data_IF_212377382523
#
_entry.id   IF_212377382523
#
_cell.length_a   1.000
_cell.length_b   1.000
_cell.length_c   1.000
_cell.angle_alpha   90.00
_cell.angle_beta   90.00
_cell.angle_gamma   90.00
#
_symmetry.space_group_name_H-M   'P 1'
#
loop_
_entity.id
_entity.type
_entity.pdbx_description
1 polymer ?
#
# COMPACT_ATOMS: atom_id res chain seq x y z
N UNK A 1 -8.70 13.32 -17.05
CA UNK A 1 -9.03 13.21 -15.61
C UNK A 1 -7.81 14.07 -14.74
N UNK A 2 -7.90 14.53 -14.08
CA UNK A 2 -6.77 15.08 -13.16
C UNK A 2 -6.72 14.19 -12.67
N UNK A 3 -4.89 13.39 -12.04
CA UNK A 3 -4.84 12.67 -10.56
C UNK A 3 -3.96 13.39 -10.27
N UNK A 4 -4.46 13.26 -9.08
CA UNK A 4 -3.70 14.09 -7.65
C UNK A 4 -3.30 13.47 -6.50
N UNK A 5 -2.58 13.57 -5.72
CA UNK A 5 -1.91 13.04 -4.42
C UNK A 5 -2.28 14.04 -3.23
N UNK A 6 -2.87 13.65 -2.52
CA UNK A 6 -3.08 14.78 -0.64
C UNK A 6 -2.14 14.36 -0.30
N UNK A 7 -1.65 15.41 0.44
CA UNK A 7 0.34 15.16 1.89
C UNK A 7 -0.84 15.52 2.80
N UNK A 8 0.14 15.58 3.52
CA UNK A 8 -0.27 15.99 5.01
C UNK A 8 -1.86 16.21 5.91
N UNK A 9 -2.63 15.14 5.25
CA UNK A 9 -3.48 15.08 5.71
C UNK A 9 -4.16 14.14 6.86
N UNK A 10 -5.06 14.41 8.22
CA UNK A 10 -5.93 13.62 8.47
C UNK A 10 -6.92 13.59 8.14
N UNK A 11 -7.79 14.32 7.98
CA UNK A 11 -9.39 14.93 7.91
C UNK A 11 -9.19 14.79 5.91
N UNK A 12 -9.71 14.54 5.58
CA UNK A 12 -10.18 14.68 3.73
C UNK A 12 -10.97 16.44 3.54
N UNK A 13 -12.05 16.45 4.40
CA UNK A 13 -12.27 18.00 4.52
C UNK A 13 -11.95 18.89 4.93
N UNK A 14 -12.07 18.97 6.15
CA UNK A 14 -11.41 19.72 7.29
C UNK A 14 -10.20 20.67 6.48
N UNK A 15 -9.95 21.80 6.88
CA UNK A 15 -8.60 22.61 6.73
C UNK A 15 -7.73 21.81 7.62
N UNK A 16 -6.39 21.85 7.13
CA UNK A 16 -4.95 21.56 7.99
C UNK A 16 -3.88 22.61 7.25
N UNK A 17 -3.34 22.49 8.16
CA UNK A 17 -1.96 23.89 8.00
C UNK A 17 -1.30 23.19 7.14
N UNK A 18 -1.11 21.81 6.98
CA UNK A 18 0.24 21.23 6.09
C UNK A 18 -0.44 20.61 4.93
N UNK A 19 -1.52 20.37 4.77
CA UNK A 19 -2.93 19.44 3.56
C UNK A 19 -2.56 20.02 2.55
N UNK A 20 -2.11 19.61 1.73
CA UNK A 20 -1.62 20.41 0.44
C UNK A 20 -2.05 19.25 -1.04
N UNK A 21 -2.81 19.09 -2.22
CA UNK A 21 -3.39 18.48 -3.22
C UNK A 21 -2.35 19.03 -4.09
N UNK A 22 -1.02 18.31 -4.80
CA UNK A 22 -0.52 17.75 -5.05
C UNK A 22 -1.10 17.24 -7.30
N UNK A 23 -0.30 17.95 -8.21
CA UNK A 23 -0.77 17.18 -9.47
C UNK A 23 -0.01 16.38 -9.54
N UNK A 24 -0.26 15.35 -10.40
CA UNK A 24 0.87 14.14 -10.76
C UNK A 24 0.65 14.37 -12.72
N UNK A 25 2.55 14.53 -12.32
CA UNK A 25 2.82 14.33 -14.06
C UNK A 25 3.04 13.43 -14.48
N UNK A 26 3.11 12.14 -13.87
CA UNK A 26 3.39 11.10 -14.35
C UNK A 26 2.96 9.66 -13.37
N UNK A 27 2.10 8.86 -13.94
CA UNK A 27 1.73 7.23 -13.73
C UNK A 27 2.80 6.21 -14.28
N UNK A 28 2.92 5.71 -13.52
CA UNK A 28 4.66 4.87 -13.96
C UNK A 28 3.66 3.31 -13.42
N UNK A 29 2.59 2.87 -13.73
CA UNK A 29 2.69 1.15 -13.59
C UNK A 29 3.81 0.37 -13.47
N UNK A 30 3.87 -0.56 -13.04
CA UNK A 30 5.18 -1.78 -13.30
C UNK A 30 4.74 -2.67 -14.27
N UNK A 31 6.05 -2.63 -15.38
CA UNK A 31 5.47 -3.07 -16.40
C UNK A 31 4.93 -4.79 -16.17
N UNK A 32 4.83 -5.17 -15.59
CA UNK A 32 4.42 -6.48 -15.04
C UNK A 32 3.08 -6.91 -14.87
N UNK A 33 2.61 -5.31 -14.26
CA UNK A 33 1.45 -4.88 -13.55
C UNK A 33 0.12 -5.53 -14.73
N UNK A 34 -0.87 -5.88 -13.94
CA UNK A 34 -2.09 -6.86 -15.03
C UNK A 34 -3.57 -6.68 -14.42
N UNK A 35 -4.41 -6.11 -15.27
CA UNK A 35 -5.42 -5.63 -14.45
C UNK A 35 -6.44 -6.50 -14.38
N UNK A 36 -6.29 -8.13 -14.35
CA UNK A 36 -6.72 -9.31 -14.42
C UNK A 36 -6.30 -10.24 -13.06
N UNK A 37 -5.09 -9.73 -12.88
CA UNK A 37 -4.24 -10.40 -11.56
C UNK A 37 -4.31 -9.50 -10.38
N UNK A 38 -3.14 -9.76 -9.69
CA UNK A 38 -2.93 -9.03 -8.52
C UNK A 38 -1.32 -9.15 -8.66
N UNK A 39 -0.79 -9.52 -9.89
CA UNK A 39 0.56 -9.64 -9.91
C UNK A 39 1.19 -8.46 -10.03
N UNK A 40 2.48 -8.17 -9.63
CA UNK A 40 3.55 -6.35 -10.01
C UNK A 40 2.50 -5.44 -9.71
N UNK A 41 1.40 -5.71 -8.49
CA UNK A 41 0.75 -4.57 -8.24
C UNK A 41 1.20 -3.06 -7.60
N UNK A 42 1.91 -2.72 -8.74
CA UNK A 42 2.85 -1.11 -7.84
C UNK A 42 2.10 0.23 -8.91
N UNK A 43 2.30 1.07 -8.50
CA UNK A 43 2.31 2.23 -9.63
C UNK A 43 2.96 3.53 -8.71
N UNK A 44 3.95 4.14 -9.33
CA UNK A 44 4.90 5.38 -8.86
C UNK A 44 4.16 6.67 -9.77
N UNK A 45 4.09 7.25 -8.62
CA UNK A 45 3.13 8.46 -9.33
C UNK A 45 4.56 9.59 -9.51
N UNK A 46 4.67 10.62 -10.40
CA UNK A 46 6.11 11.63 -10.08
C UNK A 46 4.82 13.18 -10.08
N UNK A 47 4.73 13.37 -8.82
CA UNK A 47 4.48 14.85 -8.57
C UNK A 47 4.91 15.94 -9.68
N UNK A 48 4.19 17.05 -10.37
CA UNK A 48 4.59 17.57 -10.99
C UNK A 48 5.53 18.81 -10.20
N UNK A 49 5.53 19.11 -9.09
CA UNK A 49 6.03 19.88 -8.06
C UNK A 49 6.85 19.05 -6.76
N UNK A 50 8.09 18.84 -5.87
CA UNK A 50 8.70 18.65 -5.49
C UNK A 50 7.41 18.42 -4.30
N UNK A 51 7.44 17.78 -3.07
CA UNK A 51 6.56 17.89 -2.34
C UNK A 51 7.67 18.94 -0.78
N UNK A 52 6.51 19.73 0.41
CA UNK A 52 7.33 20.30 0.61
C UNK A 52 7.77 19.41 2.19
N UNK A 53 8.73 18.74 2.77
CA UNK A 53 8.89 18.11 3.91
C UNK A 53 8.63 19.00 4.82
N UNK A 54 8.07 18.60 6.34
CA UNK A 54 7.85 18.97 7.35
C UNK A 54 7.09 18.01 8.61
N UNK A 55 6.59 18.62 9.75
CA UNK A 55 6.22 18.00 10.70
C UNK A 55 5.50 16.52 10.04
N UNK A 56 4.27 16.88 9.56
CA UNK A 56 3.29 16.16 8.98
C UNK A 56 3.47 15.71 7.67
N UNK A 57 4.38 15.84 6.57
CA UNK A 57 4.84 15.44 5.56
C UNK A 57 6.40 15.00 5.68
N UNK A 58 6.41 13.46 5.13
CA UNK A 58 7.96 12.91 5.33
C UNK A 58 7.88 11.46 4.86
N UNK A 59 8.80 11.05 4.45
CA UNK A 59 9.08 10.22 3.89
C UNK A 59 9.81 8.68 4.42
N UNK A 60 8.79 7.85 4.35
CA UNK A 60 8.79 6.63 5.04
C UNK A 60 10.06 5.36 4.27
N UNK A 61 11.18 5.16 4.83
CA UNK A 61 12.24 4.15 4.41
C UNK A 61 10.88 3.26 3.84
N UNK A 62 11.55 2.16 2.70
CA UNK A 62 11.24 0.93 2.57
C UNK A 62 11.93 -0.09 2.03
N UNK A 63 11.38 -1.35 2.45
CA UNK A 63 12.64 -2.80 2.55
C UNK A 63 13.34 -2.76 1.47
N UNK A 64 14.44 -2.96 1.65
CA UNK A 64 15.38 -2.85 -0.21
C UNK A 64 16.16 -4.22 0.02
N UNK A 65 16.00 -4.88 1.62
CA UNK A 65 16.21 -6.49 1.17
C UNK A 65 15.15 -6.97 1.11
N UNK A 66 15.36 -8.14 -0.08
CA UNK A 66 14.72 -9.14 -0.36
C UNK A 66 14.48 -10.24 0.85
N UNK A 67 13.93 -10.38 1.81
CA UNK A 67 13.44 -11.47 2.65
C UNK A 67 11.98 -11.03 3.29
N UNK A 68 11.78 -12.43 3.68
CA UNK A 68 10.19 -12.05 4.17
C UNK A 68 9.97 -11.62 5.63
N UNK A 69 8.69 -11.24 5.80
CA UNK A 69 8.80 -10.80 7.70
C UNK A 69 8.52 -11.89 8.28
N UNK A 70 8.87 -12.08 9.00
CA UNK A 70 8.22 -13.37 10.20
C UNK A 70 7.09 -12.76 10.29
N UNK A 71 6.46 -14.32 10.87
CA UNK A 71 5.03 -14.48 10.86
C UNK A 71 5.12 -14.12 12.59
N UNK A 72 3.42 -13.56 12.61
CA UNK A 72 3.30 -13.15 14.20
C UNK A 72 4.06 -11.76 14.27
N UNK A 73 4.66 -10.99 13.66
CA UNK A 73 5.25 -9.35 13.02
C UNK A 73 4.15 -8.94 12.97
N UNK A 74 3.91 -7.85 14.00
CA UNK A 74 2.45 -7.18 14.15
C UNK A 74 2.58 -5.81 13.14
N UNK A 75 2.38 -5.71 11.83
CA UNK A 75 2.35 -4.26 11.40
C UNK A 75 1.15 -3.32 10.90
N UNK A 76 1.71 -2.18 11.16
CA UNK A 76 0.40 -0.97 10.72
C UNK A 76 0.10 -0.95 9.15
N UNK A 77 -1.60 -0.95 9.44
CA UNK A 77 -1.37 -0.18 8.36
C UNK A 77 -2.82 1.12 7.80
N UNK A 78 -2.63 2.05 7.65
CA UNK A 78 -3.28 3.27 7.41
C UNK A 78 -4.14 3.55 6.26
N UNK A 79 -5.46 3.71 5.81
CA UNK A 79 -5.94 4.61 5.40
C UNK A 79 -7.37 4.83 5.43
N UNK A 80 -8.35 5.62 4.09
CA UNK A 80 -9.75 6.07 4.25
C UNK A 80 -10.41 5.19 3.70
N UNK A 81 -9.82 4.21 3.37
CA UNK A 81 -10.94 3.19 2.90
C UNK A 81 -12.12 2.85 4.14
N UNK A 82 -13.15 1.99 3.23
CA UNK A 82 -14.47 2.17 4.25
C UNK A 82 -14.63 0.92 5.17
N UNK A 83 -14.72 1.60 6.64
CA UNK A 83 -15.22 1.23 8.12
C UNK A 83 -16.31 0.15 8.07
N UNK A 84 -17.16 0.12 7.56
CA UNK A 84 -18.38 -0.75 7.90
C UNK A 84 -18.52 -1.48 6.66
N UNK A 85 -19.39 -2.89 6.23
CA UNK A 85 -19.50 -3.93 5.06
C UNK A 85 -21.08 -3.00 4.68
N UNK A 86 -21.41 -1.84 5.02
CA UNK A 86 -22.39 -1.19 4.39
C UNK A 86 -21.50 0.19 3.30
N UNK A 87 -20.46 -0.23 3.54
CA UNK A 87 -19.43 0.91 2.77
C UNK A 87 -19.84 2.46 3.43
N UNK A 88 -19.38 2.78 4.64
CA UNK A 88 -19.74 3.78 4.95
C UNK A 88 -17.72 4.42 4.81
N UNK A 89 -17.69 5.22 4.49
CA UNK A 89 -16.51 5.84 4.54
C UNK A 89 -15.72 7.41 5.62
N UNK A 90 -14.76 6.66 6.14
CA UNK A 90 -14.71 7.86 7.38
C UNK A 90 -13.71 9.26 6.10
N UNK A 91 -13.71 10.18 7.56
CA UNK A 91 -13.58 11.39 6.73
C UNK A 91 -11.70 11.28 7.52
N UNK A 92 -11.80 11.30 8.66
CA UNK A 92 -10.11 10.97 9.09
C UNK A 92 -9.64 9.59 9.07
N UNK A 93 -8.23 9.70 8.82
CA UNK A 93 -7.59 9.07 8.70
C UNK A 93 -7.48 7.30 9.92
N UNK A 94 -7.52 6.13 9.48
CA UNK A 94 -8.03 5.17 10.40
C UNK A 94 -6.92 4.33 10.17
N UNK A 95 -6.14 3.49 11.04
CA UNK A 95 -5.08 2.31 11.07
C UNK A 95 -5.86 1.45 11.81
N UNK A 96 -4.68 0.14 11.65
CA UNK A 96 -4.73 -1.11 12.39
C UNK A 96 -3.81 -2.20 12.44
N UNK A 97 -3.61 -2.64 13.02
CA UNK A 97 -2.64 -3.45 13.39
C UNK A 97 -2.65 -4.62 13.68
N UNK A 98 -2.19 -5.56 12.36
CA UNK A 98 -2.54 -7.03 12.45
C UNK A 98 -1.37 -7.96 12.18
N UNK A 99 -1.11 -8.80 12.66
CA UNK A 99 0.11 -9.72 12.57
C UNK A 99 0.25 -10.42 11.04
N UNK A 100 1.45 -10.36 10.54
CA UNK A 100 1.51 -11.49 9.60
C UNK A 100 1.43 -12.31 9.63
N UNK A 101 1.36 -13.28 8.86
CA UNK A 101 0.56 -14.35 8.53
C UNK A 101 1.82 -15.32 7.31
N UNK A 102 2.47 -16.37 7.56
CA UNK A 102 3.31 -17.43 6.73
C UNK A 102 2.45 -17.24 5.50
N UNK A 103 3.46 -17.10 4.72
CA UNK A 103 2.97 -17.68 2.85
C UNK A 103 2.05 -19.12 3.15
N UNK A 104 3.03 -19.71 3.35
CA UNK A 104 2.10 -21.44 4.04
C UNK A 104 0.54 -21.34 3.83
N UNK A 105 0.60 -20.47 5.44
CA UNK A 105 -1.09 -20.34 5.72
C UNK A 105 -1.45 -19.59 4.86
N UNK A 106 -1.27 -18.58 4.22
CA UNK A 106 -2.11 -17.57 3.41
C UNK A 106 -2.53 -18.93 2.37
N UNK A 107 -1.83 -19.31 1.67
CA UNK A 107 -1.56 -20.46 0.28
C UNK A 107 -2.48 -21.29 0.62
N UNK A 108 -2.66 -22.35 1.85
CA UNK A 108 -3.65 -23.19 1.91
C UNK A 108 -4.86 -23.02 1.35
N UNK A 109 -5.45 -24.01 1.06
CA UNK A 109 -6.70 -24.39 0.08
C UNK A 109 -7.99 -23.78 0.26
N UNK A 110 -7.97 -23.78 1.68
CA UNK A 110 -9.07 -23.18 2.66
C UNK A 110 -9.35 -21.26 2.16
N UNK A 111 -7.78 -21.05 2.22
CA UNK A 111 -7.61 -19.39 1.93
C UNK A 111 -7.31 -18.86 0.35
N UNK A 112 -6.43 -18.65 -0.15
CA UNK A 112 -6.00 -18.19 -1.12
C UNK A 112 -5.18 -19.38 -2.35
N UNK A 113 -5.03 -20.52 -1.62
CA UNK A 113 -5.18 -21.84 -2.64
C UNK A 113 -4.13 -21.65 -3.73
N UNK A 114 -3.15 -21.43 -3.17
CA UNK A 114 -1.43 -20.90 -4.17
C UNK A 114 -1.44 -20.32 -5.18
N UNK A 115 -2.04 -19.07 -4.55
CA UNK A 115 -1.93 -18.26 -5.76
C UNK A 115 -0.53 -16.97 -5.00
N UNK A 116 -0.98 -16.77 -3.91
CA UNK A 116 0.41 -16.05 -3.15
C UNK A 116 1.81 -16.62 -3.73
N UNK A 117 2.34 -15.37 -4.06
CA UNK A 117 3.91 -15.60 -4.65
C UNK A 117 4.42 -14.97 -3.80
N UNK A 118 6.34 -15.44 -4.21
CA UNK A 118 6.94 -14.82 -3.29
C UNK A 118 7.02 -13.25 -3.18
N UNK A 119 6.68 -12.81 -4.35
CA UNK A 119 6.76 -11.09 -4.12
C UNK A 119 5.20 -10.16 -3.75
N UNK A 120 4.18 -11.46 -2.89
CA UNK A 120 3.82 -11.20 -1.82
C UNK A 120 3.41 -11.60 -0.26
N UNK A 121 2.94 -10.86 0.61
CA UNK A 121 2.63 -11.11 1.29
C UNK A 121 1.00 -11.14 2.13
N UNK A 122 1.20 -11.41 3.45
CA UNK A 122 -0.49 -11.33 4.42
C UNK A 122 0.00 -11.03 5.42
N UNK A 123 -1.01 -10.53 5.72
CA UNK A 123 -1.43 -10.22 7.24
C UNK A 123 -2.88 -11.76 7.63
N UNK A 124 -3.23 -11.41 8.77
CA UNK A 124 -4.36 -11.78 9.38
C UNK A 124 -5.42 -11.07 9.25
N UNK A 125 -6.62 -10.94 8.22
CA UNK A 125 -8.03 -10.91 8.04
C UNK A 125 -9.02 -10.82 9.35
N UNK A 126 -8.74 -11.35 9.88
CA UNK A 126 -10.29 -11.88 11.39
C UNK A 126 -10.39 -10.37 11.80
N UNK A 127 -11.39 -10.43 11.78
CA UNK A 127 -13.03 -9.29 12.11
C UNK A 127 -12.12 -7.75 12.13
N UNK A 128 -10.51 -7.77 12.07
CA UNK A 128 -9.99 -6.36 11.34
C UNK A 128 -9.18 -6.50 10.11
N UNK A 129 -9.31 -5.28 9.44
CA UNK A 129 -8.86 -5.91 7.79
C UNK A 129 -8.73 -4.36 7.48
N UNK A 130 -7.83 -4.66 6.10
CA UNK A 130 -8.07 -3.54 4.83
C UNK A 130 -9.14 -3.61 4.35
N UNK A 131 -9.67 -2.77 3.02
CA UNK A 131 -10.64 -2.90 2.68
C UNK A 131 -10.97 -1.97 1.55
N UNK A 132 -11.86 -1.68 0.79
CA UNK A 132 -12.14 -0.84 0.04
C UNK A 132 -11.98 0.47 -0.02
N UNK A 133 -10.88 1.11 -0.70
CA UNK A 133 -10.42 2.16 -0.67
C UNK A 133 -8.90 2.23 -0.13
N UNK A 134 -8.61 1.27 0.85
CA UNK A 134 -7.29 1.14 1.17
C UNK A 134 -5.60 0.57 0.05
N UNK A 135 -6.54 0.22 -1.08
CA UNK A 135 -5.48 -0.26 -1.88
C UNK A 135 -4.30 0.89 -2.27
N UNK A 136 -3.21 0.36 -2.52
CA UNK A 136 -1.97 1.66 -2.66
C UNK A 136 -1.45 1.93 -1.08
N UNK A 137 -2.20 1.57 -0.25
CA UNK A 137 -1.95 1.98 1.24
C UNK A 137 -0.54 1.47 1.62
N UNK A 138 0.42 1.62 2.52
CA UNK A 138 1.61 0.98 2.60
C UNK A 138 1.11 0.16 4.01
N UNK A 139 2.14 -1.08 4.01
CA UNK A 139 1.87 -2.02 5.34
C UNK A 139 3.27 -1.78 5.88
N UNK A 140 3.45 -0.86 7.02
CA UNK A 140 4.20 -0.71 7.68
C UNK A 140 4.64 -1.99 8.76
N UNK A 141 6.08 -2.14 8.93
CA UNK A 141 6.62 -3.69 10.25
C UNK A 141 7.98 -2.32 10.30
N UNK A 142 7.76 -2.39 11.94
CA UNK A 142 8.77 -1.76 12.87
C UNK A 142 9.62 -0.78 11.63
N UNK A 143 8.35 0.34 11.82
CA UNK A 143 8.52 1.61 11.28
C UNK A 143 9.18 1.84 9.48
N UNK A 144 9.38 0.70 8.89
CA UNK A 144 9.74 0.85 7.71
C UNK A 144 8.45 0.14 6.33
N UNK A 145 8.25 0.73 5.57
CA UNK A 145 7.17 -0.25 4.55
C UNK A 145 7.60 -1.51 4.11
N UNK A 146 6.56 -2.21 4.28
CA UNK A 146 7.14 -3.68 3.68
C UNK A 146 6.36 -4.23 2.75
N UNK A 147 5.11 -3.39 2.82
CA UNK A 147 4.67 -4.06 1.38
C UNK A 147 3.04 -2.91 1.33
N UNK A 148 2.43 -2.76 -0.05
CA UNK A 148 1.29 -2.30 -0.68
C UNK A 148 0.22 -3.05 -0.71
N UNK A 149 -1.15 -2.71 -0.08
CA UNK A 149 -2.21 -2.93 -0.01
C UNK A 149 -2.48 -3.46 -1.60
N UNK A 150 -3.09 -4.77 -2.17
CA UNK A 150 -3.05 -4.79 -2.87
C UNK A 150 -4.48 -4.87 -3.29
N UNK A 151 -5.00 -5.03 -4.61
CA UNK A 151 -6.65 -5.22 -5.04
C UNK A 151 -6.97 -6.40 -4.90
N UNK A 152 -6.87 -7.88 -3.04
CA UNK A 152 -7.11 -9.11 -3.85
C UNK A 152 -8.72 -9.54 -4.00
N UNK A 153 -9.43 -9.03 -2.41
CA UNK A 153 -10.43 -9.66 -2.12
C UNK A 153 -11.79 -8.75 -2.19
N UNK A 154 -12.91 -9.18 -2.22
CA UNK A 154 -14.05 -8.62 -2.58
C UNK A 154 -14.74 -8.48 -0.85
N UNK A 155 -14.29 -9.03 -0.04
CA UNK A 155 -14.24 -9.19 1.15
C UNK A 155 -13.70 -8.43 2.02
N UNK A 156 -13.78 -7.77 3.09
CA UNK A 156 -12.66 -7.68 4.35
C UNK A 156 -13.74 -8.30 5.16
N UNK A 157 -12.51 -8.43 5.97
CA UNK A 157 -12.79 -8.80 8.10
C UNK A 157 -13.05 -10.64 7.78
N UNK A 158 -12.53 -11.32 6.71
CA UNK A 158 -12.72 -12.97 6.73
C UNK A 158 -11.52 -13.30 6.51
N UNK A 159 -11.00 -13.72 8.05
CA UNK A 159 -9.75 -14.75 8.11
C UNK A 159 -9.64 -15.78 7.11
N UNK A 160 -10.66 -16.73 6.13
CA UNK A 160 -10.44 -17.02 4.92
C UNK A 160 -9.91 -17.02 4.02
N UNK A 161 -9.69 -14.61 3.73
CA UNK A 161 -9.30 -14.44 2.85
C UNK A 161 -8.49 -13.29 3.39
N UNK A 162 -7.27 -13.57 3.91
CA UNK A 162 -6.15 -13.41 4.52
C UNK A 162 -6.17 -11.94 3.49
N UNK A 163 -5.85 -10.67 4.33
CA UNK A 163 -4.88 -9.34 3.42
C UNK A 163 -4.02 -9.71 2.31
N UNK A 164 -3.73 -9.58 1.34
CA UNK A 164 -2.70 -9.66 0.55
C UNK A 164 -2.08 -7.88 0.44
N UNK A 165 -0.54 -8.06 0.22
CA UNK A 165 0.15 -6.88 -0.26
C UNK A 165 1.01 -7.24 -1.15
N UNK A 166 1.64 -6.15 -1.95
CA UNK A 166 2.79 -6.78 -2.56
C UNK A 166 4.14 -6.38 -2.04
N UNK A 167 4.82 -7.01 -1.69
CA UNK A 167 6.43 -6.83 -1.12
C UNK A 167 6.82 -5.64 -2.02
N UNK A 168 7.52 -4.87 -1.32
CA UNK A 168 8.25 -3.54 -1.86
C UNK A 168 9.61 -4.50 -2.30
N UNK A 169 10.41 -4.83 -1.09
CA UNK A 169 11.65 -5.38 -1.62
C UNK A 169 11.87 -5.93 -2.80
N UNK A 170 11.59 -6.89 -3.49
CA UNK A 170 11.71 -7.69 -4.61
C UNK A 170 11.75 -6.11 -5.81
N UNK A 171 10.92 -5.65 -5.74
CA UNK A 171 11.19 -4.15 -6.56
C UNK A 171 11.89 -2.98 -6.60
N UNK A 172 12.84 -3.22 -5.68
CA UNK A 172 13.57 -1.90 -5.00
C UNK A 172 14.52 -1.34 -6.46
N UNK A 173 14.82 -2.56 -7.44
CA UNK A 173 15.65 -1.97 -8.73
C UNK A 173 14.77 -1.19 -9.87
N UNK A 174 13.46 -2.02 -9.50
CA UNK A 174 12.15 -1.08 -10.46
C UNK A 174 13.00 0.42 -10.29
N UNK A 175 11.66 0.49 -8.59
CA UNK A 175 11.80 1.48 -8.20
C UNK A 175 12.87 2.39 -8.55
N UNK A 176 14.24 1.90 -8.43
CA UNK A 176 15.11 3.19 -8.42
C UNK A 176 15.89 3.47 -9.59
N UNK A 177 15.18 2.18 -10.85
CA UNK A 177 15.16 2.98 -12.23
C UNK A 177 14.48 4.14 -12.61
N UNK A 178 13.29 3.77 -11.95
CA UNK A 178 12.25 5.13 -12.30
C UNK A 178 12.26 6.21 -11.69
N UNK A 179 12.53 6.35 -10.37
CA UNK A 179 13.62 7.48 -9.60
C UNK A 179 14.73 8.19 -10.09
N UNK A 180 15.70 7.16 -10.64
CA UNK A 180 17.02 7.93 -11.18
C UNK A 180 16.71 8.39 -12.84
N UNK A 181 15.50 7.45 -13.76
CA UNK A 181 14.85 8.60 -14.90
C UNK A 181 14.44 9.97 -14.71
N UNK A 182 13.48 9.76 -13.66
CA UNK A 182 13.01 11.36 -13.32
C UNK A 182 13.40 12.27 -12.75
N UNK A 183 14.62 11.98 -12.32
CA UNK A 183 15.86 12.92 -11.93
C UNK A 183 16.73 13.51 -13.32
N UNK A 184 16.15 12.87 -14.01
CA UNK A 184 17.57 13.04 -15.47
C UNK A 184 16.29 14.19 -16.32
N UNK A 185 15.40 14.51 -15.97
CA UNK A 185 14.25 15.28 -16.69
C UNK A 185 15.11 16.63 -17.61
N UNK A 186 14.97 17.28 -18.33
CA UNK A 186 15.75 17.93 -19.46
C UNK A 186 15.98 19.40 -18.63
N UNK A 187 16.76 19.73 -18.57
CA UNK A 187 17.20 21.42 -18.01
C UNK A 187 16.62 22.25 -18.93
#
# INVERSE_FOLDING_TARGET
>A
KVFQVLLGAHSLTEPEPHKRLYRVRAQIPHPGSNIHNNKDDLLLLQLEEKAELNEHVRVLPFQREDRDVAADTVCEVAGWGTITHSGRRPDKLYQVERPVISRDVCNHRTRHDRTITEKMMCTDSRKKDTCKGDSGGPLVCNGVAEGVVTAGSRVCGNYKKPAIYTRIAPYAAWIDSVMASAAGGPR
#
